data_IF_817792269554
#
_entry.id   IF_817792269554
#
_cell.length_a   1.000
_cell.length_b   1.000
_cell.length_c   1.000
_cell.angle_alpha   90.00
_cell.angle_beta   90.00
_cell.angle_gamma   90.00
#
_symmetry.space_group_name_H-M   'P 1'
#
loop_
_entity.id
_entity.type
_entity.pdbx_description
1 polymer ?
#
# COMPACT_ATOMS: atom_id res chain seq x y z
N UNK A 1 -13.81 -12.21 0.56
CA UNK A 1 -13.00 -11.23 0.39
C UNK A 1 -13.40 -10.38 -0.15
N UNK A 2 -14.34 -10.25 -0.69
CA UNK A 2 -15.18 -9.12 -1.30
C UNK A 2 -15.19 -7.77 -1.15
N UNK A 3 -15.60 -7.75 0.45
CA UNK A 3 -15.77 -6.78 1.40
C UNK A 3 -14.70 -6.22 1.94
N UNK A 4 -13.28 -6.98 1.82
CA UNK A 4 -12.14 -6.40 2.22
C UNK A 4 -11.18 -6.04 1.43
N UNK A 5 -10.91 -5.05 1.23
CA UNK A 5 -9.92 -4.66 -0.10
C UNK A 5 -8.50 -4.72 0.86
N UNK A 6 -7.73 -5.06 -0.02
CA UNK A 6 -6.07 -5.26 0.59
C UNK A 6 -5.29 -4.32 -0.06
N UNK A 7 -4.16 -4.07 0.14
CA UNK A 7 -3.10 -3.30 -0.24
C UNK A 7 -1.93 -3.49 0.16
N UNK A 8 -1.34 -4.32 -0.81
CA UNK A 8 -0.07 -5.35 -1.09
C UNK A 8 1.02 -4.25 -1.56
N UNK A 9 2.09 -4.88 -0.46
CA UNK A 9 3.27 -3.63 -0.93
C UNK A 9 4.30 -4.63 -1.25
N UNK A 10 4.92 -4.39 -2.76
CA UNK A 10 5.60 -5.47 -3.35
C UNK A 10 6.88 -4.52 -3.52
N UNK A 11 8.09 -5.03 -2.81
CA UNK A 11 9.19 -4.36 -3.18
C UNK A 11 10.46 -5.65 -4.05
N UNK A 12 11.07 -5.17 -4.89
CA UNK A 12 11.65 -6.09 -5.86
C UNK A 12 13.31 -6.61 -4.56
N UNK A 13 12.35 -7.36 -3.70
CA UNK A 13 13.90 -7.73 -2.76
C UNK A 13 13.37 -9.34 -2.44
N UNK A 14 14.00 -10.07 -1.62
CA UNK A 14 14.35 -11.33 -1.13
C UNK A 14 12.64 -11.88 -0.78
N UNK A 15 11.55 -11.13 -0.30
CA UNK A 15 10.49 -11.52 -0.44
C UNK A 15 9.26 -11.64 -1.44
N UNK A 16 9.60 -11.14 -2.27
CA UNK A 16 9.12 -10.63 -3.93
C UNK A 16 8.34 -11.87 -3.92
N UNK A 17 8.71 -13.03 -4.46
CA UNK A 17 8.04 -14.72 -4.64
C UNK A 17 7.13 -15.11 -3.74
N UNK A 18 7.52 -14.52 -2.58
CA UNK A 18 6.48 -15.30 -1.41
C UNK A 18 5.18 -13.95 -1.23
N UNK A 19 5.42 -13.01 -1.67
CA UNK A 19 4.60 -11.85 -1.94
C UNK A 19 3.85 -11.40 -3.37
N UNK A 20 3.77 -12.68 -4.05
CA UNK A 20 3.47 -12.96 -5.80
C UNK A 20 2.45 -13.86 -4.98
N UNK A 21 3.04 -15.02 -3.92
CA UNK A 21 2.42 -16.22 -3.63
C UNK A 21 0.89 -15.63 -2.94
N UNK A 22 1.12 -15.11 -1.83
CA UNK A 22 0.10 -14.29 -1.00
C UNK A 22 -0.96 -13.36 -1.63
N UNK A 23 -0.71 -12.81 -2.81
CA UNK A 23 -1.23 -11.92 -3.96
C UNK A 23 -2.39 -13.25 -4.51
N UNK A 24 -1.68 -13.75 -4.84
CA UNK A 24 -2.58 -15.10 -5.58
C UNK A 24 -3.23 -15.59 -4.40
N UNK A 25 -3.01 -16.05 -3.32
CA UNK A 25 -3.95 -16.51 -2.23
C UNK A 25 -5.11 -15.23 -2.39
N UNK A 26 -4.99 -14.26 -1.99
CA UNK A 26 -5.37 -13.33 -1.79
C UNK A 26 -6.89 -13.05 -2.84
N UNK A 27 -6.18 -13.18 -4.07
CA UNK A 27 -7.25 -12.95 -5.73
C UNK A 27 -8.34 -14.05 -5.23
N UNK A 28 -7.52 -15.30 -4.81
CA UNK A 28 -8.72 -16.41 -4.66
C UNK A 28 -9.57 -16.17 -4.01
N UNK A 29 -9.55 -15.19 -2.96
CA UNK A 29 -10.67 -15.26 -2.42
C UNK A 29 -11.65 -13.85 -2.64
N UNK A 30 -10.69 -13.30 -3.39
CA UNK A 30 -11.83 -12.35 -4.76
C UNK A 30 -11.90 -11.08 -3.18
N UNK A 31 -11.00 -10.62 -2.92
CA UNK A 31 -10.82 -9.53 -2.04
C UNK A 31 -10.47 -8.63 -2.73
N UNK A 32 -11.00 -7.06 -3.56
CA UNK A 32 -10.44 -6.08 -4.21
C UNK A 32 -8.94 -5.95 -3.63
N UNK A 33 -7.88 -5.79 -4.67
CA UNK A 33 -6.56 -5.82 -4.80
C UNK A 33 -5.94 -4.68 -5.25
N UNK A 34 -4.92 -3.70 -4.14
CA UNK A 34 -4.35 -2.91 -4.76
C UNK A 34 -2.50 -3.34 -4.29
N UNK A 35 -2.45 -2.86 -5.70
CA UNK A 35 -0.99 -3.03 -5.26
C UNK A 35 0.15 -1.92 -5.27
N UNK A 36 1.03 -1.92 -4.79
CA UNK A 36 2.34 -1.00 -4.84
C UNK A 36 3.46 -2.00 -5.34
N UNK A 37 3.72 -1.09 -6.42
CA UNK A 37 4.63 -2.26 -7.04
C UNK A 37 5.56 -1.00 -8.11
N UNK A 38 6.86 -1.69 -8.07
CA UNK A 38 8.08 -0.65 -8.92
C UNK A 38 7.70 -0.78 -10.41
N UNK A 39 8.11 0.24 -11.58
CA UNK A 39 7.68 0.58 -12.40
C UNK A 39 8.24 -0.22 -12.90
N UNK A 40 7.49 -1.28 -14.34
CA UNK A 40 8.02 -2.34 -15.27
C UNK A 40 7.50 -3.65 -14.46
N UNK A 41 7.12 -3.70 -13.31
CA UNK A 41 6.58 -5.12 -12.64
C UNK A 41 5.09 -5.29 -13.30
N UNK A 42 5.11 -6.63 -14.49
CA UNK A 42 4.26 -6.62 -15.50
C UNK A 42 3.38 -7.51 -14.49
N UNK A 43 3.99 -8.37 -13.70
CA UNK A 43 3.16 -9.53 -12.94
C UNK A 43 2.74 -9.25 -11.99
N UNK A 44 2.59 -8.16 -10.98
CA UNK A 44 2.23 -7.51 -10.31
C UNK A 44 1.01 -6.62 -11.17
N UNK A 45 1.29 -6.15 -12.30
CA UNK A 45 -0.25 -5.27 -13.11
C UNK A 45 -1.10 -6.18 -14.06
N UNK A 46 -0.78 -7.86 -13.98
CA UNK A 46 -1.76 -8.62 -14.18
C UNK A 46 -2.11 -9.45 -13.18
N UNK A 47 -1.81 -8.99 -12.00
CA UNK A 47 -2.52 -9.78 -11.14
C UNK A 47 -3.10 -8.72 -9.77
N UNK A 48 -2.95 -7.67 -9.71
CA UNK A 48 -3.97 -6.73 -8.67
C UNK A 48 -4.90 -6.23 -9.31
N UNK A 49 -5.85 -5.79 -9.03
CA UNK A 49 -7.03 -5.08 -9.62
C UNK A 49 -6.47 -3.73 -9.84
N UNK A 50 -5.86 -2.95 -9.33
CA UNK A 50 -5.39 -1.52 -8.95
C UNK A 50 -3.97 -1.48 -9.10
N UNK A 51 -3.10 -0.85 -9.41
CA UNK A 51 -1.20 -0.65 -9.31
C UNK A 51 -1.32 0.88 -8.83
N UNK A 52 -0.25 1.38 -8.14
CA UNK A 52 0.35 2.63 -7.90
C UNK A 52 1.98 1.87 -7.77
N UNK A 53 2.33 2.81 -9.07
CA UNK A 53 3.48 2.48 -9.88
C UNK A 53 4.08 3.58 -8.52
N UNK A 54 5.77 2.76 -8.22
CA UNK A 54 6.57 3.76 -7.85
C UNK A 54 8.10 3.92 -8.64
N UNK A 55 8.69 4.71 -8.69
CA UNK A 55 9.86 4.77 -9.05
C UNK A 55 11.26 3.54 -9.01
N UNK A 56 11.93 2.53 -9.48
CA UNK A 56 12.91 1.60 -9.43
C UNK A 56 13.71 2.31 -8.51
N UNK A 57 13.96 1.70 -6.95
CA UNK A 57 14.97 1.78 -6.76
C UNK A 57 15.71 0.89 -5.70
N UNK A 58 16.81 1.10 -5.35
CA UNK A 58 17.19 -0.17 -4.25
C UNK A 58 16.44 -0.06 -3.72
N UNK A 59 16.53 -1.85 -2.73
CA UNK A 59 15.65 -2.20 -1.99
C UNK A 59 15.63 -1.42 -0.71
N UNK A 60 16.94 -1.20 -0.08
CA UNK A 60 17.16 -0.28 1.12
C UNK A 60 16.54 0.56 1.48
N UNK A 61 15.99 1.32 0.09
CA UNK A 61 15.24 2.67 0.19
C UNK A 61 14.28 2.55 -0.74
N UNK A 62 13.48 1.23 -1.09
CA UNK A 62 12.28 1.11 -1.32
C UNK A 62 11.22 1.29 0.08
N UNK A 63 11.43 1.09 1.52
CA UNK A 63 10.87 1.54 2.16
C UNK A 63 10.28 3.33 2.27
N UNK A 64 11.24 4.14 2.34
CA UNK A 64 11.52 5.46 2.08
C UNK A 64 10.21 5.88 1.21
N UNK A 65 10.24 5.42 -0.25
CA UNK A 65 9.52 5.73 -1.12
C UNK A 65 8.14 5.08 -1.15
N UNK A 66 7.86 3.98 -0.63
CA UNK A 66 6.68 3.41 -0.69
C UNK A 66 5.98 3.87 0.92
N UNK A 67 6.76 4.25 1.48
CA UNK A 67 5.91 5.34 3.04
C UNK A 67 5.30 6.49 2.27
N UNK A 68 6.16 7.33 0.97
CA UNK A 68 5.42 8.58 0.64
C UNK A 68 4.10 8.61 -0.09
N UNK A 69 3.98 7.07 -0.76
CA UNK A 69 3.14 6.38 -1.86
C UNK A 69 1.93 6.86 -0.50
N UNK A 70 2.17 5.54 0.42
CA UNK A 70 1.49 5.58 1.07
C UNK A 70 0.58 6.46 1.79
N UNK A 71 1.57 7.52 2.22
CA UNK A 71 0.77 8.40 3.41
C UNK A 71 0.07 9.51 2.47
N UNK A 72 0.86 9.72 1.01
CA UNK A 72 -0.43 10.13 -0.10
C UNK A 72 -1.48 9.33 -0.67
N UNK A 73 -2.13 8.09 -0.07
CA UNK A 73 -3.15 7.17 -0.20
C UNK A 73 -4.01 7.66 1.09
N UNK A 74 -3.23 8.26 1.75
CA UNK A 74 -4.00 7.55 3.08
C UNK A 74 -4.50 9.21 3.35
N UNK A 75 -3.72 9.84 3.12
CA UNK A 75 -4.36 12.25 2.47
C UNK A 75 -5.29 12.17 1.66
N UNK A 76 -5.28 11.33 0.65
CA UNK A 76 -6.79 11.46 -0.87
C UNK A 76 -8.01 10.55 0.21
N UNK A 77 -7.50 9.16 0.68
CA UNK A 77 -8.81 8.94 1.01
C UNK A 77 -9.07 9.60 2.56
N UNK A 78 -8.56 10.49 2.99
CA UNK A 78 -9.03 11.42 4.66
C UNK A 78 -9.81 12.39 3.60
N UNK A 79 -9.23 13.14 2.68
CA UNK A 79 -9.94 14.45 1.88
C UNK A 79 -10.81 13.64 1.54
N UNK A 80 -10.97 12.58 0.32
CA UNK A 80 -12.42 12.28 0.13
C UNK A 80 -13.86 11.62 0.79
N UNK A 81 -13.14 11.13 2.22
CA UNK A 81 -14.11 10.90 3.18
C UNK A 81 -14.31 11.87 4.09
N UNK A 82 -14.13 13.37 3.31
CA UNK A 82 -14.02 14.69 4.48
C UNK A 82 -13.57 14.31 6.02
N UNK A 83 -12.78 13.54 6.35
CA UNK A 83 -12.11 13.51 7.57
C UNK A 83 -11.04 14.43 7.77
N UNK A 84 -10.87 14.68 9.21
CA UNK A 84 -10.24 16.30 9.34
C UNK A 84 -8.54 15.45 9.26
N UNK A 85 -7.95 16.31 8.42
CA UNK A 85 -6.63 15.63 8.13
C UNK A 85 -5.21 16.09 9.03
N UNK A 86 -5.73 16.94 9.59
CA UNK A 86 -4.84 17.59 10.36
C UNK A 86 -5.06 17.49 11.76
N UNK A 87 -5.84 16.98 12.47
CA UNK A 87 -6.58 16.77 13.69
C UNK A 87 -7.33 15.55 13.40
N UNK A 88 -7.02 14.12 13.47
CA UNK A 88 -7.70 13.19 13.49
C UNK A 88 -8.45 12.79 14.84
N UNK A 89 -9.41 12.34 14.60
CA UNK A 89 -10.46 12.43 16.04
C UNK A 89 -9.22 11.33 17.05
N UNK A 90 -9.31 11.96 18.28
CA UNK A 90 -8.56 10.99 19.28
C UNK A 90 -7.48 11.45 19.75
N UNK A 91 -6.43 11.92 18.66
CA UNK A 91 -4.84 11.64 18.79
C UNK A 91 -4.42 13.26 18.82
N UNK A 92 -3.33 13.04 19.92
CA UNK A 92 -2.49 14.46 20.29
C UNK A 92 -0.91 14.41 18.80
N UNK A 93 -0.52 15.51 18.71
CA UNK A 93 0.65 15.15 17.78
C UNK A 93 1.71 14.81 18.71
N UNK A 94 1.65 14.39 20.33
CA UNK A 94 2.62 14.00 21.10
C UNK A 94 1.88 13.35 22.46
N UNK A 95 1.99 12.39 22.89
CA UNK A 95 1.75 12.22 24.15
C UNK A 95 2.55 12.13 25.13
N UNK A 96 2.49 13.54 26.01
CA UNK A 96 3.11 13.65 27.15
C UNK A 96 2.71 13.73 28.65
N UNK A 97 2.44 12.52 28.77
CA UNK A 97 1.78 12.73 29.99
C UNK A 97 1.65 10.68 30.82
N UNK A 98 2.47 11.05 31.27
CA UNK A 98 2.59 9.20 32.13
C UNK A 98 1.56 9.25 33.06
#
# INVERSE_FOLDING_TARGET
GENTPVIAIVAQDSTYEAMLTNIKEVKARKSPLMALAEEGDEAIRELADFVITVPRVDAIFSPVVNAVALQLLAYYTARERGCPIDFPRNLAKSVTVE
#
